data_IF_167942567913
#
_entry.id   IF_167942567913
#
_cell.length_a   1.000
_cell.length_b   1.000
_cell.length_c   1.000
_cell.angle_alpha   90.00
_cell.angle_beta   90.00
_cell.angle_gamma   90.00
#
_symmetry.space_group_name_H-M   'P 1'
#
loop_
_entity.id
_entity.type
_entity.pdbx_description
1 polymer ?
#
# COMPACT_ATOMS: atom_id res chain seq x y z
N UNK A 1 -13.60 31.52 -16.96
CA UNK A 1 -12.55 30.69 -16.51
C UNK A 1 -12.01 29.64 -17.17
N UNK A 2 -10.87 29.53 -17.91
CA UNK A 2 -10.55 28.21 -18.19
C UNK A 2 -10.46 27.04 -17.25
N UNK A 3 -11.51 26.09 -17.22
CA UNK A 3 -10.87 24.85 -15.85
C UNK A 3 -10.36 24.37 -16.50
N UNK A 4 -8.85 24.08 -15.91
CA UNK A 4 -7.87 23.84 -16.29
C UNK A 4 -8.32 21.78 -15.92
N UNK A 5 -8.28 21.15 -17.44
CA UNK A 5 -8.46 19.47 -17.13
C UNK A 5 -7.35 18.56 -16.70
N UNK A 6 -7.34 17.54 -16.24
CA UNK A 6 -6.56 16.56 -15.66
C UNK A 6 -6.35 16.23 -17.07
N UNK A 7 -5.06 14.99 -17.40
CA UNK A 7 -4.46 14.40 -18.97
C UNK A 7 -3.66 13.82 -18.64
N UNK A 8 -3.65 12.48 -18.79
CA UNK A 8 -3.44 11.46 -19.35
C UNK A 8 -2.24 11.53 -20.14
N UNK A 9 -1.20 10.78 -20.06
CA UNK A 9 -0.22 10.47 -21.16
C UNK A 9 -0.64 9.28 -22.29
N UNK A 10 -0.87 8.96 -23.13
CA UNK A 10 -1.29 8.03 -24.00
C UNK A 10 0.33 6.93 -23.77
N UNK A 11 -0.15 5.78 -23.35
CA UNK A 11 0.68 4.53 -23.02
C UNK A 11 1.32 4.17 -24.81
N UNK A 12 0.64 4.23 -25.08
CA UNK A 12 0.12 3.82 -26.96
C UNK A 12 0.26 2.05 -27.04
N UNK A 13 1.24 1.48 -26.16
CA UNK A 13 1.46 0.09 -26.15
C UNK A 13 2.12 -0.21 -24.86
N UNK A 14 2.51 -1.25 -24.49
CA UNK A 14 3.68 -2.05 -23.62
C UNK A 14 4.72 -2.00 -24.48
N UNK A 15 5.91 -1.52 -23.71
CA UNK A 15 7.89 -1.46 -24.46
C UNK A 15 7.51 0.06 -25.76
N UNK A 16 6.63 0.24 -25.73
CA UNK A 16 6.35 1.22 -26.38
C UNK A 16 7.26 2.56 -25.98
N UNK A 17 8.32 3.23 -26.62
CA UNK A 17 9.94 4.52 -26.28
C UNK A 17 9.34 5.62 -26.32
N UNK A 18 9.63 6.44 -25.47
CA UNK A 18 8.86 7.96 -26.25
C UNK A 18 10.09 8.96 -25.44
N UNK A 19 10.43 9.48 -26.51
CA UNK A 19 11.38 11.03 -25.42
C UNK A 19 11.23 11.78 -25.12
N UNK A 20 10.87 12.44 -24.01
CA UNK A 20 10.65 13.44 -23.10
C UNK A 20 11.98 14.27 -22.75
N UNK A 21 11.90 15.68 -23.11
CA UNK A 21 12.60 16.85 -22.45
C UNK A 21 11.59 17.41 -21.80
N UNK A 22 13.05 17.13 -20.34
CA UNK A 22 11.75 17.43 -19.16
C UNK A 22 12.96 18.93 -18.26
N UNK A 23 14.30 18.59 -18.76
CA UNK A 23 14.87 19.79 -18.36
C UNK A 23 15.76 20.76 -19.93
N UNK A 24 15.95 22.09 -19.96
CA UNK A 24 16.25 22.04 -21.00
C UNK A 24 17.74 21.54 -21.63
N UNK A 25 17.51 21.27 -22.69
CA UNK A 25 18.68 20.49 -23.52
C UNK A 25 18.79 19.31 -23.08
N UNK A 26 18.13 18.54 -22.16
CA UNK A 26 17.81 17.18 -21.75
C UNK A 26 16.94 16.28 -21.50
N UNK A 27 17.04 14.93 -22.53
CA UNK A 27 16.28 13.81 -22.76
C UNK A 27 15.71 13.19 -22.05
N UNK A 28 14.79 12.47 -22.00
CA UNK A 28 14.12 10.98 -20.99
C UNK A 28 14.33 10.41 -21.89
N UNK A 29 14.22 9.01 -21.66
CA UNK A 29 13.70 8.08 -22.20
C UNK A 29 12.30 7.59 -21.78
N UNK A 30 11.23 7.46 -21.90
CA UNK A 30 9.65 7.02 -21.12
C UNK A 30 9.57 5.38 -21.54
N UNK A 31 9.26 4.59 -20.67
CA UNK A 31 9.00 3.31 -21.35
C UNK A 31 7.33 2.99 -21.01
N UNK A 32 6.68 2.78 -21.65
CA UNK A 32 5.20 2.24 -21.48
C UNK A 32 5.75 0.66 -20.86
N UNK A 33 5.16 0.70 -19.78
CA UNK A 33 5.38 -1.30 -19.11
C UNK A 33 4.23 -1.46 -19.02
N UNK A 34 2.70 -1.18 -18.94
CA UNK A 34 1.38 -1.55 -18.97
C UNK A 34 0.37 -0.67 -18.94
N UNK A 35 -0.29 -1.17 -19.86
CA UNK A 35 -1.43 0.16 -20.01
C UNK A 35 -2.71 0.03 -19.03
N UNK A 36 -2.99 -1.19 -18.66
CA UNK A 36 -3.60 -1.17 -16.96
C UNK A 36 -3.02 -1.56 -15.91
N UNK A 37 -2.74 -0.65 -14.91
CA UNK A 37 -2.88 1.12 -15.55
C UNK A 37 -1.89 1.70 -16.04
N UNK A 38 -2.06 2.43 -16.87
CA UNK A 38 -1.25 3.47 -17.91
C UNK A 38 -0.29 3.55 -16.67
N UNK A 39 1.07 3.07 -17.14
CA UNK A 39 2.27 3.15 -16.43
C UNK A 39 3.77 3.12 -17.25
N UNK A 40 4.59 4.07 -16.90
CA UNK A 40 5.91 4.22 -17.46
C UNK A 40 6.76 4.00 -16.51
N UNK A 41 8.16 3.37 -17.32
CA UNK A 41 9.04 3.23 -16.80
C UNK A 41 10.03 4.31 -17.52
N UNK A 42 11.28 5.41 -16.44
CA UNK A 42 11.97 6.57 -17.10
C UNK A 42 13.08 6.32 -16.53
N UNK A 43 13.96 5.51 -16.55
CA UNK A 43 15.21 5.55 -16.26
C UNK A 43 16.02 6.75 -16.58
N UNK A 44 17.60 6.83 -15.46
CA UNK A 44 17.96 8.05 -15.03
C UNK A 44 17.24 9.22 -14.95
N UNK A 45 16.16 9.37 -14.20
CA UNK A 45 15.40 9.87 -14.37
C UNK A 45 16.02 11.13 -12.90
N UNK A 46 16.54 10.69 -11.83
CA UNK A 46 16.88 11.39 -11.27
C UNK A 46 18.98 10.82 -11.28
N UNK A 47 19.71 12.04 -10.98
CA UNK A 47 20.83 11.57 -10.70
C UNK A 47 21.43 11.14 -9.55
N UNK A 48 22.49 10.40 -9.44
CA UNK A 48 23.38 9.44 -8.89
C UNK A 48 23.28 10.64 -7.60
N UNK A 49 23.53 11.61 -7.48
CA UNK A 49 23.85 12.82 -6.39
C UNK A 49 22.09 13.71 -6.05
N UNK A 50 21.85 13.20 -6.87
CA UNK A 50 19.97 13.64 -6.60
C UNK A 50 19.41 12.91 -5.26
N UNK A 51 19.54 11.83 -5.35
CA UNK A 51 19.42 10.26 -4.90
C UNK A 51 20.03 11.07 -3.21
N UNK A 52 21.34 10.39 -3.72
CA UNK A 52 22.26 10.31 -2.60
C UNK A 52 21.79 11.53 -1.50
N UNK A 53 21.43 12.67 -1.88
CA UNK A 53 20.67 14.05 -1.32
C UNK A 53 19.59 14.20 -0.70
N UNK A 54 18.73 13.69 -1.63
CA UNK A 54 17.28 12.88 -1.27
C UNK A 54 17.50 11.82 0.46
N UNK A 55 18.01 11.17 0.23
CA UNK A 55 18.46 9.95 1.31
C UNK A 55 19.48 10.81 2.75
N UNK A 56 20.23 12.04 2.39
CA UNK A 56 20.97 12.64 3.31
C UNK A 56 19.61 13.56 3.66
N UNK A 57 18.56 13.97 3.44
CA UNK A 57 17.80 14.83 3.63
C UNK A 57 16.86 14.16 4.75
N UNK A 58 16.33 13.21 4.24
CA UNK A 58 15.27 12.36 4.90
C UNK A 58 16.34 11.48 6.24
N UNK A 59 17.13 11.59 5.79
CA UNK A 59 17.99 11.14 7.72
C UNK A 59 18.28 12.05 8.55
N UNK A 60 18.34 13.35 8.06
CA UNK A 60 18.78 14.40 8.57
C UNK A 60 16.97 14.73 9.28
N UNK A 61 15.84 14.67 8.41
CA UNK A 61 14.50 15.23 8.98
C UNK A 61 14.04 13.97 10.11
N UNK A 62 14.80 12.90 10.22
CA UNK A 62 14.38 11.59 11.01
C UNK A 62 13.35 10.42 10.66
N UNK A 63 13.90 9.42 10.56
CA UNK A 63 12.26 8.46 9.76
C UNK A 63 12.05 7.94 11.32
N UNK A 64 10.61 7.86 10.87
CA UNK A 64 9.90 7.13 11.79
C UNK A 64 8.98 5.45 11.07
N UNK A 65 8.61 4.54 12.18
CA UNK A 65 7.89 3.82 11.57
C UNK A 65 6.81 3.84 10.67
N UNK A 66 6.71 3.41 9.52
CA UNK A 66 5.72 3.81 8.65
C UNK A 66 4.42 3.01 9.16
N UNK A 67 2.87 4.02 8.86
CA UNK A 67 1.51 3.16 8.76
C UNK A 67 1.02 2.98 7.79
N UNK A 68 0.78 1.95 8.07
CA UNK A 68 -0.66 1.61 6.55
C UNK A 68 -1.90 2.65 6.90
N UNK A 69 -2.03 3.34 5.92
CA UNK A 69 -3.54 4.01 6.53
C UNK A 69 -3.80 4.53 7.68
N UNK A 70 -4.54 4.57 8.61
CA UNK A 70 -4.83 5.13 9.67
C UNK A 70 -4.04 4.25 11.31
N UNK A 71 -3.24 3.44 11.00
CA UNK A 71 -3.43 2.63 12.03
C UNK A 71 -1.50 2.52 12.72
N UNK A 72 -1.53 3.24 13.92
CA UNK A 72 -0.54 4.16 14.47
C UNK A 72 0.32 2.89 15.67
N UNK A 73 -0.43 1.88 15.65
CA UNK A 73 0.54 1.61 16.77
C UNK A 73 1.75 0.69 15.96
N UNK A 74 2.97 0.71 17.13
CA UNK A 74 3.86 0.28 16.87
C UNK A 74 4.33 -1.12 16.91
N UNK A 75 5.34 -1.70 16.82
CA UNK A 75 5.85 -3.22 17.77
C UNK A 75 6.65 -3.12 18.56
N UNK A 76 5.73 -3.11 19.60
CA UNK A 76 6.74 -3.02 21.21
C UNK A 76 6.66 -4.51 21.97
N UNK A 77 6.51 -5.68 21.36
CA UNK A 77 7.19 -6.59 21.75
C UNK A 77 5.62 -7.71 23.36
N UNK A 78 4.91 -6.62 23.13
CA UNK A 78 3.86 -7.16 24.52
C UNK A 78 2.93 -8.24 24.18
N UNK A 79 3.01 -9.14 23.44
CA UNK A 79 2.28 -10.25 22.90
C UNK A 79 1.76 -11.01 23.84
N UNK A 80 2.53 -11.37 24.41
CA UNK A 80 2.35 -12.29 25.69
C UNK A 80 1.21 -11.22 27.19
N UNK A 81 1.96 -9.96 27.06
CA UNK A 81 0.85 -8.87 28.04
C UNK A 81 -0.70 -8.73 27.41
N UNK A 82 -0.44 -8.42 26.10
CA UNK A 82 -2.09 -8.54 25.37
C UNK A 82 -3.13 -9.62 25.68
N UNK A 83 -2.41 -10.86 24.98
CA UNK A 83 -3.19 -12.22 24.83
C UNK A 83 -3.88 -12.41 26.44
N UNK A 84 -2.67 -11.93 27.78
CA UNK A 84 -2.73 -12.59 29.01
C UNK A 84 -3.94 -11.20 29.32
N UNK A 85 -4.00 -9.95 28.76
CA UNK A 85 -5.30 -9.12 29.25
C UNK A 85 -6.50 -9.10 28.71
N UNK A 86 -6.74 -9.81 27.62
CA UNK A 86 -7.66 -10.26 27.20
C UNK A 86 -9.07 -10.46 27.95
N UNK A 87 -9.92 -10.06 28.44
CA UNK A 87 -11.02 -10.49 29.07
C UNK A 87 -12.08 -11.39 28.34
N UNK A 88 -12.24 -12.86 28.48
CA UNK A 88 -12.39 -14.07 27.96
C UNK A 88 -13.93 -13.94 27.99
N UNK A 89 -14.35 -12.77 29.15
CA UNK A 89 -16.36 -12.97 29.56
C UNK A 89 -16.64 -12.20 28.84
N UNK A 90 -16.13 -11.21 28.26
CA UNK A 90 -16.84 -9.77 27.21
C UNK A 90 -17.79 -10.22 26.37
N UNK A 91 -18.79 -9.58 26.43
CA UNK A 91 -19.45 -10.00 25.09
C UNK A 91 -18.76 -9.61 23.56
N UNK A 92 -19.35 -10.29 22.26
CA UNK A 92 -18.43 -10.07 21.34
C UNK A 92 -18.66 -8.75 20.23
N UNK A 93 -17.84 -8.10 20.25
CA UNK A 93 -18.02 -6.76 19.54
C UNK A 93 -17.96 -6.54 18.36
N UNK A 94 -19.44 -6.74 17.88
CA UNK A 94 -20.05 -6.60 16.79
C UNK A 94 -20.62 -8.39 16.34
N UNK A 95 -20.44 -7.77 14.58
CA UNK A 95 -21.26 -9.19 13.70
C UNK A 95 -20.00 -10.49 13.46
N UNK A 96 -18.77 -9.68 13.51
CA UNK A 96 -17.90 -10.53 12.85
C UNK A 96 -17.12 -11.48 13.99
N UNK A 97 -17.20 -10.78 15.49
CA UNK A 97 -16.52 -11.21 16.31
C UNK A 97 -17.60 -12.43 16.89
N UNK A 98 -19.25 -12.53 16.53
CA UNK A 98 -20.20 -12.90 17.15
C UNK A 98 -19.73 -14.51 16.04
N UNK A 99 -19.74 -14.15 15.18
CA UNK A 99 -19.65 -15.10 14.58
C UNK A 99 -18.41 -15.97 14.68
N UNK A 100 -17.18 -15.61 15.17
CA UNK A 100 -16.06 -16.11 14.99
C UNK A 100 -15.99 -17.09 16.41
N UNK A 101 -17.08 -16.49 17.52
CA UNK A 101 -17.21 -17.63 18.51
C UNK A 101 -18.15 -18.79 18.55
N UNK A 102 -18.51 -19.06 17.15
CA UNK A 102 -19.25 -20.33 16.85
C UNK A 102 -18.38 -21.32 16.29
N UNK A 103 -18.15 -22.06 16.80
CA UNK A 103 -17.13 -23.42 16.29
C UNK A 103 -18.09 -23.81 15.27
N UNK A 104 -19.11 -23.77 14.40
CA UNK A 104 -19.03 -24.39 13.06
C UNK A 104 -19.19 -23.26 12.21
N UNK A 105 -18.51 -22.23 12.78
CA UNK A 105 -18.13 -21.42 11.47
C UNK A 105 -16.50 -21.62 11.16
N UNK A 106 -15.94 -22.31 11.83
CA UNK A 106 -14.56 -22.63 11.80
C UNK A 106 -14.72 -24.61 11.03
N UNK A 107 -15.59 -25.20 11.84
CA UNK A 107 -15.34 -26.26 11.39
C UNK A 107 -15.98 -26.23 9.94
N UNK A 108 -15.63 -26.49 8.83
CA UNK A 108 -16.29 -26.44 7.55
C UNK A 108 -16.36 -27.59 7.17
N UNK A 109 -15.55 -28.63 7.67
CA UNK A 109 -16.00 -30.07 7.04
C UNK A 109 -16.98 -30.92 8.10
N UNK A 110 -17.67 -30.40 9.45
CA UNK A 110 -18.34 -30.79 9.90
C UNK A 110 -17.95 -32.22 11.04
N UNK A 111 -16.50 -32.34 10.70
CA UNK A 111 -16.05 -33.71 11.74
C UNK A 111 -15.64 -33.43 13.08
N UNK A 112 -15.83 -31.88 13.53
CA UNK A 112 -16.03 -31.70 15.43
C UNK A 112 -14.93 -31.38 15.70
N UNK A 113 -14.24 -31.20 15.18
CA UNK A 113 -12.27 -30.92 15.02
C UNK A 113 -12.20 -30.04 14.13
N UNK A 114 -11.66 -28.56 14.95
CA UNK A 114 -10.79 -27.30 14.12
C UNK A 114 -9.39 -27.89 13.78
N UNK A 115 -9.27 -28.57 12.63
CA UNK A 115 -8.40 -28.17 11.95
C UNK A 115 -6.87 -27.61 11.40
N UNK A 116 -5.76 -27.96 11.32
CA UNK A 116 -4.87 -26.48 10.83
C UNK A 116 -5.32 -26.47 9.62
N UNK A 117 -6.23 -26.85 8.31
CA UNK A 117 -6.68 -26.36 7.05
C UNK A 117 -7.59 -25.06 7.73
N UNK A 118 -8.14 -25.48 8.58
CA UNK A 118 -9.55 -24.51 9.10
C UNK A 118 -9.00 -23.21 9.94
N UNK A 119 -8.17 -23.63 10.70
CA UNK A 119 -7.28 -22.58 11.17
C UNK A 119 -6.51 -21.37 10.17
N UNK A 120 -6.17 -22.28 9.61
CA UNK A 120 -5.74 -21.00 7.91
C UNK A 120 -6.45 -20.66 7.36
N UNK A 121 -7.69 -21.15 7.09
CA UNK A 121 -8.63 -20.53 6.34
C UNK A 121 -9.29 -19.66 7.01
N UNK A 122 -9.85 -19.79 8.27
CA UNK A 122 -10.24 -18.40 9.22
C UNK A 122 -9.59 -17.61 9.49
N UNK A 123 -8.02 -17.74 9.49
CA UNK A 123 -7.59 -16.28 9.76
C UNK A 123 -7.00 -15.85 8.54
N UNK A 124 -6.97 -16.35 7.58
CA UNK A 124 -7.00 -15.77 6.17
C UNK A 124 -8.01 -15.08 5.81
N UNK A 125 -9.84 -15.43 6.17
CA UNK A 125 -10.87 -14.55 6.14
C UNK A 125 -10.99 -13.78 6.83
N UNK A 126 -10.81 -13.53 8.08
CA UNK A 126 -10.81 -12.89 9.37
C UNK A 126 -10.12 -11.69 9.44
N UNK A 127 -8.72 -12.17 9.41
CA UNK A 127 -7.41 -11.04 9.49
C UNK A 127 -6.98 -10.83 8.00
N UNK A 128 -6.76 -11.70 7.49
CA UNK A 128 -6.22 -12.04 5.87
C UNK A 128 -4.75 -11.80 6.40
N UNK A 129 -4.57 -13.11 7.54
CA UNK A 129 -3.11 -13.43 7.92
C UNK A 129 -2.74 -14.74 7.20
N UNK A 130 -1.42 -15.13 6.96
CA UNK A 130 -0.99 -16.48 6.35
C UNK A 130 -0.04 -16.60 6.78
N UNK A 131 -0.83 -18.01 7.75
CA UNK A 131 -0.08 -18.41 9.09
C UNK A 131 0.52 -19.50 8.10
N UNK A 132 1.94 -20.25 9.15
CA UNK A 132 2.43 -21.69 8.85
C UNK A 132 2.21 -22.46 9.70
N UNK A 133 1.85 -23.43 9.54
CA UNK A 133 1.90 -24.64 10.52
C UNK A 133 2.99 -23.97 11.39
N UNK A 134 3.93 -23.71 12.01
CA UNK A 134 4.59 -23.56 13.17
C UNK A 134 3.79 -23.02 14.02
N UNK A 135 3.24 -21.88 13.16
CA UNK A 135 2.83 -20.04 13.87
C UNK A 135 1.52 -20.51 14.37
N UNK A 136 0.72 -21.84 13.65
CA UNK A 136 -0.30 -21.84 14.49
C UNK A 136 -0.01 -22.90 15.52
N UNK A 137 1.10 -23.50 15.40
CA UNK A 137 1.31 -24.96 16.72
C UNK A 137 1.99 -23.69 17.98
N UNK A 138 2.39 -22.55 17.81
CA UNK A 138 2.72 -21.63 18.65
C UNK A 138 1.77 -20.94 19.40
N UNK A 139 1.15 -20.59 18.42
CA UNK A 139 -0.13 -19.81 18.89
C UNK A 139 -0.78 -20.44 19.86
N UNK A 140 -1.53 -21.76 19.07
CA UNK A 140 -1.92 -22.68 20.40
C UNK A 140 -1.48 -23.00 21.19
N UNK A 141 0.08 -23.66 21.02
CA UNK A 141 0.63 -23.88 22.57
C UNK A 141 0.79 -21.88 23.56
N UNK A 142 1.31 -21.45 23.25
CA UNK A 142 0.79 -20.27 23.91
C UNK A 142 -0.61 -19.92 24.80
N UNK A 143 -1.31 -20.15 23.57
CA UNK A 143 -2.94 -19.88 25.00
C UNK A 143 -3.22 -21.24 25.31
N UNK A 144 -2.73 -22.11 25.03
CA UNK A 144 -2.66 -23.26 26.29
C UNK A 144 -3.77 -24.60 25.47
N UNK A 145 -4.11 -24.78 24.51
CA UNK A 145 -4.81 -25.59 23.76
C UNK A 145 -3.65 -26.97 23.47
N UNK A 146 -4.48 -28.23 24.12
CA UNK A 146 -3.68 -29.18 23.82
C UNK A 146 -3.73 -29.97 23.20
N UNK A 147 -4.13 -29.97 21.89
CA UNK A 147 -4.27 -30.51 20.20
C UNK A 147 -3.17 -29.42 19.59
N UNK A 148 -1.87 -28.15 20.29
CA UNK A 148 -1.48 -27.72 19.81
C UNK A 148 -0.34 -28.77 18.39
N UNK A 149 0.01 -29.64 19.06
CA UNK A 149 0.73 -30.60 18.26
C UNK A 149 0.82 -30.80 17.01
N UNK A 150 -0.69 -31.14 16.66
CA UNK A 150 -1.39 -31.31 15.32
C UNK A 150 -2.17 -30.68 14.91
N UNK A 151 -2.01 -29.06 15.55
CA UNK A 151 -2.79 -28.41 14.95
C UNK A 151 -4.63 -28.26 14.90
N UNK A 152 -4.80 -28.85 15.93
CA UNK A 152 -6.32 -29.35 16.15
C UNK A 152 -7.03 -28.45 17.35
N UNK A 153 -8.37 -28.12 17.44
CA UNK A 153 -9.04 -27.58 18.42
C UNK A 153 -10.15 -28.71 18.25
N UNK A 154 -10.58 -29.35 19.84
CA UNK A 154 -11.92 -29.79 20.00
C UNK A 154 -13.01 -29.10 20.44
N UNK A 155 -14.17 -29.62 20.40
CA UNK A 155 -15.31 -28.40 20.36
C UNK A 155 -15.45 -27.86 21.92
N UNK A 156 -14.52 -29.14 22.51
CA UNK A 156 -14.78 -29.16 24.31
C UNK A 156 -13.83 -27.54 24.76
N UNK A 157 -12.80 -28.26 23.90
CA UNK A 157 -11.74 -26.69 24.21
C UNK A 157 -11.98 -25.28 23.69
N UNK A 158 -12.38 -25.24 22.29
CA UNK A 158 -13.09 -24.37 21.93
C UNK A 158 -14.10 -23.60 22.64
N UNK A 159 -15.09 -24.42 23.27
CA UNK A 159 -16.02 -24.13 24.69
C UNK A 159 -15.76 -23.23 25.71
N UNK A 160 -14.81 -24.38 26.11
CA UNK A 160 -13.77 -23.75 27.58
C UNK A 160 -13.09 -22.85 27.01
N UNK A 161 -12.29 -22.77 27.06
CA UNK A 161 -11.00 -21.34 26.33
C UNK A 161 -11.63 -20.29 25.40
N UNK A 162 -12.73 -20.23 24.58
CA UNK A 162 -13.04 -19.32 23.68
C UNK A 162 -11.59 -18.50 22.97
N UNK A 163 -12.75 -18.66 21.79
CA UNK A 163 -11.49 -17.73 20.71
C UNK A 163 -11.12 -16.37 20.91
N UNK A 164 -11.44 -15.59 21.67
CA UNK A 164 -10.79 -14.23 22.10
C UNK A 164 -9.05 -13.98 21.82
N UNK A 165 -8.87 -15.27 22.67
CA UNK A 165 -6.93 -14.91 22.78
C UNK A 165 -6.46 -15.46 21.58
N UNK A 166 -7.18 -15.95 20.86
CA UNK A 166 -7.04 -16.46 19.02
C UNK A 166 -7.43 -15.24 18.23
N UNK A 167 -8.35 -14.85 18.38
CA UNK A 167 -8.23 -13.16 18.02
C UNK A 167 -7.74 -11.94 18.12
N UNK A 168 -7.01 -11.74 19.55
CA UNK A 168 -6.18 -11.18 19.89
C UNK A 168 -4.76 -11.57 19.62
N UNK A 169 -4.46 -12.87 19.60
CA UNK A 169 -3.08 -12.93 18.96
C UNK A 169 -3.01 -12.86 17.28
N UNK A 170 -3.99 -13.26 16.71
CA UNK A 170 -4.56 -12.90 15.19
C UNK A 170 -4.22 -11.01 15.09
N UNK A 171 -5.21 -10.60 15.47
CA UNK A 171 -4.88 -9.11 15.50
C UNK A 171 -3.76 -8.24 15.88
N UNK A 172 -2.61 -8.83 16.99
CA UNK A 172 -0.94 -8.46 17.26
C UNK A 172 -0.47 -8.99 16.04
N UNK A 173 -0.70 -10.16 15.32
CA UNK A 173 0.47 -10.94 14.07
C UNK A 173 0.09 -9.29 12.96
N UNK A 174 -1.36 -9.53 12.82
CA UNK A 174 -1.87 -7.92 11.90
C UNK A 174 -1.11 -6.82 11.84
N UNK A 175 -1.16 -6.51 12.97
CA UNK A 175 -1.21 -5.10 13.11
C UNK A 175 0.35 -4.72 13.69
N UNK A 176 0.35 -5.62 14.35
CA UNK A 176 2.57 -5.57 15.23
C UNK A 176 3.48 -6.44 14.43
N UNK A 177 3.13 -7.41 14.10
CA UNK A 177 4.29 -8.22 13.57
C UNK A 177 5.12 -8.04 12.43
N UNK A 178 6.09 -8.06 12.76
CA UNK A 178 7.11 -7.54 11.39
C UNK A 178 7.06 -8.46 10.23
N UNK A 179 6.43 -9.40 9.78
CA UNK A 179 6.03 -10.63 9.13
C UNK A 179 4.61 -10.51 8.38
N UNK A 180 3.56 -10.20 9.24
CA UNK A 180 2.21 -10.42 9.24
C UNK A 180 1.68 -8.74 8.82
N UNK A 181 2.48 -7.89 9.19
CA UNK A 181 1.87 -6.85 9.06
C UNK A 181 2.00 -5.82 7.49
N UNK A 182 0.73 -5.32 7.69
CA UNK A 182 0.42 -5.24 6.11
C UNK A 182 1.60 -4.02 5.38
N UNK A 183 2.69 -3.53 6.46
CA UNK A 183 4.24 -2.81 6.21
C UNK A 183 4.45 -2.54 6.75
N UNK A 184 5.71 -3.46 6.91
CA UNK A 184 7.21 -3.13 7.22
C UNK A 184 8.68 -1.75 7.16
N UNK A 185 8.18 -0.36 6.88
CA UNK A 185 9.28 0.47 6.64
C UNK A 185 9.06 1.14 7.73
N UNK A 186 10.40 2.27 7.47
CA UNK A 186 10.45 3.38 7.97
C UNK A 186 9.89 4.68 6.99
N UNK A 187 9.45 5.95 7.38
CA UNK A 187 9.22 7.07 6.43
C UNK A 187 9.83 7.90 7.16
N UNK A 188 9.91 9.31 6.40
CA UNK A 188 9.74 10.28 6.46
C UNK A 188 9.11 11.39 5.36
N UNK A 189 9.08 12.84 5.36
CA UNK A 189 8.26 13.37 4.85
C UNK A 189 9.40 14.90 4.19
N UNK A 190 9.64 15.04 2.74
CA UNK A 190 10.16 16.21 2.85
C UNK A 190 9.31 17.36 1.89
N UNK A 191 8.83 18.39 2.75
CA UNK A 191 8.25 19.44 2.21
C UNK A 191 8.90 19.92 0.93
N UNK A 192 7.59 20.29 -0.02
CA UNK A 192 7.81 20.93 -1.01
C UNK A 192 9.01 22.23 -1.35
N UNK A 193 9.82 22.13 -0.36
CA UNK A 193 10.67 23.35 -0.47
C UNK A 193 11.13 23.90 -2.08
N UNK A 194 10.72 25.23 -2.45
CA UNK A 194 11.14 25.56 -3.34
C UNK A 194 12.73 26.61 -3.42
N UNK A 195 13.08 26.36 -2.03
CA UNK A 195 14.30 26.87 -1.63
C UNK A 195 15.66 26.06 -1.79
N UNK A 196 15.06 25.26 -1.69
CA UNK A 196 15.99 23.60 -2.31
C UNK A 196 16.29 23.19 -3.72
N UNK A 197 17.40 23.82 -4.17
CA UNK A 197 17.52 23.41 -5.80
C UNK A 197 17.40 22.45 -6.30
N UNK A 198 17.33 21.06 -5.19
CA UNK A 198 17.36 19.91 -5.67
C UNK A 198 15.79 19.42 -5.93
N UNK A 199 15.43 19.59 -4.47
CA UNK A 199 13.69 19.37 -4.55
C UNK A 199 12.66 20.25 -5.68
N UNK A 200 13.53 21.67 -6.08
CA UNK A 200 12.52 22.48 -6.89
C UNK A 200 12.80 21.83 -8.58
N UNK A 201 13.77 21.88 -8.64
CA UNK A 201 14.35 20.83 -10.19
C UNK A 201 13.25 19.46 -9.69
N UNK A 202 13.41 18.52 -9.13
CA UNK A 202 12.64 17.56 -9.59
C UNK A 202 10.62 17.77 -9.58
N UNK A 203 10.14 18.78 -8.47
CA UNK A 203 9.28 19.25 -8.96
C UNK A 203 8.90 20.27 -10.10
N UNK A 204 10.06 20.72 -11.20
CA UNK A 204 10.06 21.35 -12.36
C UNK A 204 9.91 20.19 -13.32
N UNK A 205 10.66 19.04 -13.01
CA UNK A 205 10.61 17.98 -13.94
C UNK A 205 9.34 17.29 -14.07
N UNK A 206 8.88 17.14 -12.96
CA UNK A 206 7.65 16.46 -12.65
C UNK A 206 6.59 16.95 -13.29
N UNK A 207 6.11 18.78 -13.00
CA UNK A 207 5.59 19.28 -13.67
C UNK A 207 5.35 18.96 -15.28
N UNK A 208 6.58 19.19 -16.05
CA UNK A 208 6.71 18.83 -17.76
C UNK A 208 6.34 17.77 -18.04
N UNK A 209 7.02 16.38 -17.13
CA UNK A 209 6.61 14.75 -17.19
C UNK A 209 4.95 14.92 -17.05
N UNK A 210 4.30 15.32 -16.00
CA UNK A 210 2.83 14.90 -15.97
C UNK A 210 2.02 15.59 -17.07
N UNK A 211 2.75 16.85 -17.59
CA UNK A 211 2.10 17.64 -18.61
C UNK A 211 0.74 18.85 -17.76
N UNK A 212 0.50 18.56 -16.64
CA UNK A 212 -0.21 18.74 -15.11
C UNK A 212 0.25 20.21 -14.99
N UNK A 213 -0.71 21.55 -14.93
CA UNK A 213 -0.73 22.35 -14.50
C UNK A 213 0.14 22.64 -13.09
N UNK A 214 1.13 23.53 -13.25
CA UNK A 214 1.99 23.38 -12.11
C UNK A 214 0.94 23.86 -10.55
N UNK A 215 0.06 24.28 -10.26
CA UNK A 215 -0.99 24.43 -9.34
C UNK A 215 -1.30 22.86 -8.46
N UNK A 216 -1.20 22.22 -9.47
CA UNK A 216 -1.85 20.83 -9.32
C UNK A 216 -0.46 19.89 -8.43
N UNK A 217 0.64 19.90 -9.30
CA UNK A 217 1.92 19.16 -8.81
C UNK A 217 2.59 20.03 -7.49
N UNK A 218 2.23 21.79 -7.47
CA UNK A 218 2.76 22.21 -6.31
C UNK A 218 1.90 21.71 -5.25
N UNK A 219 0.63 21.56 -5.18
CA UNK A 219 -0.32 21.81 -4.45
C UNK A 219 -0.57 19.81 -3.84
N UNK A 220 0.24 19.61 -3.71
CA UNK A 220 -0.08 17.76 -3.98
C UNK A 220 0.77 17.38 -2.59
N UNK A 221 0.50 16.79 -2.11
CA UNK A 221 1.54 15.71 -0.25
C UNK A 221 2.69 16.21 -1.11
N UNK A 222 3.81 16.03 0.52
CA UNK A 222 5.10 16.28 0.47
C UNK A 222 5.63 15.05 0.37
N UNK A 223 6.73 15.11 -0.63
CA UNK A 223 7.53 13.99 -0.92
C UNK A 223 7.83 12.85 0.36
N UNK A 224 7.65 11.53 0.18
CA UNK A 224 7.37 10.42 1.66
C UNK A 224 9.06 10.30 0.85
N UNK A 225 9.64 9.92 1.63
CA UNK A 225 10.98 9.13 1.58
C UNK A 225 10.62 7.90 2.41
N UNK A 226 11.12 6.59 1.74
CA UNK A 226 10.63 5.48 2.85
C UNK A 226 11.91 4.40 2.57
N UNK A 227 12.37 3.96 3.68
CA UNK A 227 13.56 2.95 3.80
C UNK A 227 12.87 1.44 4.35
N UNK A 228 12.85 0.68 3.38
CA UNK A 228 12.76 -0.57 3.63
C UNK A 228 14.21 -1.37 4.24
N UNK A 229 13.92 -2.12 5.33
CA UNK A 229 15.32 -3.31 5.71
C UNK A 229 14.89 -4.10 5.62
N UNK A 230 15.89 -5.12 5.39
CA UNK A 230 15.65 -6.97 5.69
C UNK A 230 14.62 -7.10 6.27
N UNK A 231 13.98 -7.62 5.42
CA UNK A 231 12.32 -8.33 5.36
C UNK A 231 10.78 -7.25 5.84
N UNK A 232 11.51 -6.05 5.42
CA UNK A 232 10.49 -4.91 4.80
C UNK A 232 10.05 -5.13 3.25
N UNK A 233 8.72 -4.70 3.78
CA UNK A 233 7.54 -5.48 2.96
C UNK A 233 6.28 -4.07 2.68
N UNK A 234 5.03 -3.96 1.83
CA UNK A 234 4.42 -3.64 1.74
C UNK A 234 3.45 -3.98 0.85
N UNK A 235 2.00 -4.95 1.66
CA UNK A 235 1.19 -5.86 0.81
C UNK A 235 0.73 -4.74 -0.63
N UNK A 236 0.09 -5.75 -1.26
CA UNK A 236 -0.12 -5.13 -2.38
C UNK A 236 -1.83 -4.06 -1.99
N UNK A 237 -1.69 -2.74 -2.62
CA UNK A 237 -2.84 -2.11 -2.04
C UNK A 237 -3.00 -0.77 -3.41
N UNK A 238 -4.21 0.00 -2.89
CA UNK A 238 -4.25 1.16 -3.76
C UNK A 238 -3.78 2.62 -2.92
N UNK A 239 -2.76 3.30 -3.86
CA UNK A 239 -2.52 4.58 -3.33
C UNK A 239 -3.92 5.39 -3.00
N UNK A 240 -4.96 5.62 -3.68
CA UNK A 240 -6.10 6.37 -3.52
C UNK A 240 -7.37 5.37 -3.38
N UNK A 241 -8.43 6.30 -2.63
CA UNK A 241 -9.44 5.92 -2.25
C UNK A 241 -10.58 6.08 -3.71
N UNK A 242 -11.05 5.09 -3.84
CA UNK A 242 -12.58 5.23 -4.52
C UNK A 242 -13.15 6.28 -4.55
N UNK A 243 -14.05 6.81 -6.06
CA UNK A 243 -14.49 8.73 -5.68
C UNK A 243 -16.52 8.25 -5.66
N UNK A 244 -16.76 6.87 -5.66
CA UNK A 244 -17.81 6.60 -5.83
C UNK A 244 -19.02 6.53 -4.60
N UNK A 245 -18.43 7.04 -3.31
CA UNK A 245 -19.13 7.56 -2.23
C UNK A 245 -18.28 8.93 -2.23
N UNK A 246 -19.77 9.87 -2.60
CA UNK A 246 -19.57 11.31 -2.69
C UNK A 246 -19.59 12.12 -1.30
N UNK A 247 -19.73 11.89 -0.02
CA UNK A 247 -20.17 12.37 0.81
C UNK A 247 -18.87 12.30 1.80
N UNK A 248 -17.39 12.35 1.28
CA UNK A 248 -16.06 12.29 1.75
C UNK A 248 -15.38 13.25 0.58
N UNK A 249 -14.85 14.15 1.64
CA UNK A 249 -14.20 15.28 0.88
C UNK A 249 -12.46 14.80 0.14
N UNK A 250 -11.80 14.88 0.16
CA UNK A 250 -10.80 14.57 -0.74
C UNK A 250 -10.09 15.13 0.33
N UNK A 251 -8.40 14.50 1.17
CA UNK A 251 -8.06 14.60 2.30
C UNK A 251 -7.14 15.74 1.87
N UNK A 252 -6.41 16.40 0.37
CA UNK A 252 -6.01 17.23 0.68
C UNK A 252 -6.54 19.06 0.30
N UNK A 253 -8.13 18.19 -0.15
CA UNK A 253 -9.12 19.74 0.39
C UNK A 253 -9.93 19.82 1.66
N UNK A 254 -9.07 18.92 3.06
CA UNK A 254 -9.96 19.23 4.30
C UNK A 254 -9.31 20.34 4.73
N UNK A 255 -10.10 21.34 4.47
CA UNK A 255 -10.42 22.73 5.17
C UNK A 255 -10.37 23.02 7.16
N UNK A 256 -11.52 22.26 6.66
CA UNK A 256 -11.82 22.32 8.57
C UNK A 256 -11.35 20.99 9.46
N UNK A 257 -10.37 19.55 8.78
CA UNK A 257 -9.51 18.74 9.70
C UNK A 257 -10.68 18.04 9.93
N UNK A 258 -11.61 17.17 8.89
CA UNK A 258 -12.53 16.27 9.09
C UNK A 258 -12.01 15.36 9.69
N UNK A 259 -13.02 14.31 10.82
CA UNK A 259 -11.89 12.92 10.99
C UNK A 259 -11.61 11.85 9.74
N UNK A 260 -12.86 12.18 8.82
CA UNK A 260 -12.86 11.13 8.03
C UNK A 260 -12.40 12.00 6.54
N UNK A 261 -11.76 11.51 5.57
CA UNK A 261 -12.00 12.06 4.08
C UNK A 261 -11.01 10.77 3.21
N UNK A 262 -11.44 11.19 1.90
CA UNK A 262 -10.73 10.54 1.16
C UNK A 262 -9.61 10.20 0.68
N UNK A 263 -8.79 10.12 0.00
CA UNK A 263 -7.30 9.85 -0.88
C UNK A 263 -7.76 9.97 -1.90
N UNK A 264 -7.29 11.32 -2.65
CA UNK A 264 -7.50 11.56 -4.16
C UNK A 264 -6.31 11.91 -4.99
N UNK A 265 -5.65 10.70 -5.08
CA UNK A 265 -4.31 10.62 -5.50
C UNK A 265 -4.52 10.30 -7.16
N UNK A 266 -4.27 11.22 -8.41
CA UNK A 266 -4.41 10.78 -9.22
C UNK A 266 -3.04 9.72 -10.37
N UNK A 267 -1.82 10.20 -9.95
CA UNK A 267 -0.75 10.08 -10.06
C UNK A 267 0.11 9.40 -9.03
N UNK A 268 0.76 8.67 -9.08
CA UNK A 268 1.61 8.34 -8.44
C UNK A 268 3.42 8.08 -9.15
N UNK A 269 4.18 9.08 -8.67
CA UNK A 269 5.77 8.73 -9.40
C UNK A 269 6.50 7.76 -8.03
N UNK A 270 6.99 7.11 -8.20
CA UNK A 270 7.77 6.39 -7.39
C UNK A 270 9.55 6.14 -8.01
N UNK A 271 10.13 6.67 -6.82
CA UNK A 271 11.98 6.98 -7.15
C UNK A 271 12.47 5.76 -6.61
N UNK A 272 12.97 5.18 -7.03
CA UNK A 272 14.59 4.16 -6.56
C UNK A 272 15.55 4.93 -5.94
N UNK A 273 16.26 5.34 -5.01
CA UNK A 273 17.25 6.18 -4.75
C UNK A 273 18.22 5.04 -4.55
N UNK A 274 18.43 4.17 -4.58
CA UNK A 274 19.53 2.88 -4.09
C UNK A 274 19.03 1.86 -5.27
N UNK A 275 20.12 0.94 -5.56
CA UNK A 275 19.92 -0.19 -5.89
C UNK A 275 19.87 -0.95 -4.70
N UNK A 276 19.29 -1.94 -4.78
CA UNK A 276 18.71 -3.28 -4.13
C UNK A 276 19.50 -4.70 -4.19
N UNK A 277 20.02 -4.90 -3.72
CA UNK A 277 21.07 -6.61 -3.68
C UNK A 277 20.34 -7.99 -4.31
N UNK A 278 19.19 -7.83 -3.00
CA UNK A 278 17.90 -8.95 -3.35
C UNK A 278 16.98 -8.78 -2.83
N UNK A 279 15.87 -8.98 -3.75
CA UNK A 279 14.25 -8.50 -3.76
C UNK A 279 13.95 -6.99 -3.42
N UNK A 280 12.89 -6.59 -2.87
CA UNK A 280 12.38 -5.31 -3.17
C UNK A 280 12.15 -4.65 -4.48
N UNK A 281 11.62 -5.44 -5.17
CA UNK A 281 10.82 -5.41 -6.41
C UNK A 281 9.46 -4.34 -6.15
N UNK A 282 9.17 -3.89 -7.09
CA UNK A 282 7.61 -3.04 -6.82
C UNK A 282 7.06 -3.53 -7.98
N UNK A 283 6.03 -4.54 -7.20
CA UNK A 283 5.20 -5.59 -7.91
C UNK A 283 3.42 -5.30 -8.14
N UNK A 284 3.17 -4.76 -9.27
CA UNK A 284 1.51 -5.38 -9.67
C UNK A 284 0.73 -6.78 -9.94
N UNK A 285 0.43 -6.71 -9.02
CA UNK A 285 -0.51 -8.06 -9.24
C UNK A 285 -1.00 -8.76 -10.29
N UNK A 286 -1.84 -7.39 -10.76
CA UNK A 286 -3.04 -7.65 -11.74
C UNK A 286 -2.59 -7.11 -13.10
N UNK A 287 -1.62 -6.27 -13.23
CA UNK A 287 -0.94 -5.48 -14.45
C UNK A 287 -1.55 -6.12 -16.10
N UNK A 288 -2.38 -5.19 -16.87
CA UNK A 288 -2.53 -5.94 -17.91
C UNK A 288 -3.60 -6.91 -17.87
N UNK A 289 -4.37 -7.80 -17.15
CA UNK A 289 -4.70 -8.64 -16.81
C UNK A 289 -6.11 -8.83 -17.49
N UNK A 290 -6.93 -9.43 -18.11
CA UNK A 290 -8.07 -9.96 -18.32
C UNK A 290 -9.83 -10.02 -17.24
N UNK A 291 -10.24 -8.80 -17.14
CA UNK A 291 -11.71 -8.75 -16.44
C UNK A 291 -11.83 -9.99 -15.49
N UNK A 292 -11.32 -10.01 -14.17
CA UNK A 292 -11.45 -10.48 -12.75
C UNK A 292 -10.97 -9.17 -11.94
N UNK A 293 -12.45 -8.37 -11.49
CA UNK A 293 -12.15 -7.48 -10.53
C UNK A 293 -11.25 -7.83 -9.39
N UNK A 294 -10.83 -7.13 -8.89
CA UNK A 294 -10.02 -7.42 -7.82
C UNK A 294 -10.63 -7.60 -6.52
N UNK A 295 -11.74 -7.45 -6.02
CA UNK A 295 -12.90 -8.53 -5.30
C UNK A 295 -13.24 -9.51 -5.36
N UNK A 296 -13.36 -9.91 -6.49
CA UNK A 296 -14.02 -11.44 -6.94
C UNK A 296 -12.67 -12.18 -6.66
N UNK A 297 -11.22 -11.88 -7.07
CA UNK A 297 -10.02 -12.57 -6.76
C UNK A 297 -9.64 -13.08 -5.34
N UNK A 298 -10.15 -11.98 -4.42
CA UNK A 298 -10.05 -12.40 -2.97
C UNK A 298 -10.67 -12.88 -2.21
N UNK A 299 -12.07 -13.75 -2.71
CA UNK A 299 -12.78 -14.74 -2.51
C UNK A 299 -13.16 -15.60 -3.72
N UNK A 300 -11.80 -15.70 -4.64
CA UNK A 300 -12.14 -17.19 -5.35
C UNK A 300 -11.70 -18.33 -4.49
N UNK A 301 -12.98 -19.46 -4.08
CA UNK A 301 -12.36 -20.61 -3.35
C UNK A 301 -11.47 -21.38 -4.00
N UNK A 302 -11.07 -21.07 -5.38
CA UNK A 302 -10.30 -22.11 -6.00
C UNK A 302 -8.92 -21.39 -5.83
N UNK A 303 -8.81 -20.54 -5.45
CA UNK A 303 -7.37 -19.33 -5.33
C UNK A 303 -6.94 -19.95 -4.00
N UNK A 304 -5.69 -20.85 -3.33
CA UNK A 304 -5.32 -21.30 -2.66
C UNK A 304 -4.15 -20.55 -1.75
N UNK A 305 -4.43 -19.13 -2.20
CA UNK A 305 -2.97 -18.37 -1.97
C UNK A 305 -2.91 -16.78 -2.25
N UNK A 306 -2.36 -15.71 -1.11
CA UNK A 306 -2.85 -14.15 -1.09
C UNK A 306 -2.01 -13.38 -2.13
N UNK A 307 -2.97 -13.25 -3.55
CA UNK A 307 -1.99 -12.61 -4.85
C UNK A 307 -1.41 -11.01 -4.23
N UNK A 308 -2.37 -10.79 -2.90
CA UNK A 308 -1.93 -9.23 -2.37
C UNK A 308 -0.86 -9.31 -1.23
N UNK A 309 -0.19 -10.81 -0.91
CA UNK A 309 0.79 -11.20 -0.03
C UNK A 309 2.50 -11.04 -0.56
N UNK A 310 2.83 -9.31 -0.63
CA UNK A 310 4.42 -9.39 -1.88
C UNK A 310 5.56 -10.21 -0.93
N UNK A 311 5.05 -10.87 0.23
CA UNK A 311 6.45 -11.73 0.98
C UNK A 311 6.42 -12.83 0.21
N UNK A 312 5.19 -13.41 -0.20
CA UNK A 312 5.22 -14.68 -0.83
C UNK A 312 5.07 -14.91 -1.68
N UNK A 313 4.07 -13.84 -2.22
CA UNK A 313 3.56 -14.04 -3.75
C UNK A 313 4.07 -12.88 -5.18
N UNK A 314 5.08 -12.30 -4.68
CA UNK A 314 5.90 -10.97 -5.21
C UNK A 314 6.27 -11.31 -6.47
N UNK A 315 6.61 -12.77 -7.23
CA UNK A 315 7.22 -13.27 -8.47
C UNK A 315 5.85 -13.48 -9.34
N UNK A 316 4.60 -14.12 -8.43
CA UNK A 316 3.70 -14.52 -9.22
C UNK A 316 2.91 -13.11 -10.04
N UNK A 317 2.53 -12.31 -9.41
CA UNK A 317 2.79 -10.12 -9.84
C UNK A 317 2.84 -10.68 -11.20
N UNK A 318 1.52 -10.00 -12.53
CA UNK A 318 1.77 -9.78 -13.44
C UNK A 318 2.83 -8.68 -14.61
N UNK A 319 3.32 -7.57 -13.16
CA UNK A 319 4.62 -7.29 -13.82
C UNK A 319 5.30 -6.54 -12.27
N UNK A 320 5.84 -7.17 -12.27
CA UNK A 320 7.76 -6.88 -11.53
C UNK A 320 8.60 -5.71 -12.12
N UNK A 321 8.86 -5.19 -11.27
CA UNK A 321 10.05 -3.71 -11.47
C UNK A 321 11.23 -3.95 -10.66
N UNK A 322 12.07 -4.07 -10.63
CA UNK A 322 13.25 -4.20 -9.83
C UNK A 322 13.84 -2.82 -9.70
N UNK A 323 13.94 -2.34 -8.56
CA UNK A 323 14.72 -1.51 -7.99
C UNK A 323 16.11 -0.64 -8.61
N UNK A 324 16.17 0.21 -9.37
CA UNK A 324 17.16 0.70 -10.06
C UNK A 324 17.68 1.95 -9.58
N UNK A 325 18.93 2.35 -9.39
CA UNK A 325 18.75 3.90 -8.89
C UNK A 325 18.78 4.94 -9.76
N UNK A 326 18.10 5.86 -9.57
CA UNK A 326 17.86 7.22 -10.04
C UNK A 326 16.54 6.79 -11.30
N UNK A 327 15.75 5.25 -11.11
CA UNK A 327 15.08 5.27 -12.14
C UNK A 327 13.62 6.03 -11.20
N UNK A 328 12.73 6.22 -12.08
CA UNK A 328 11.16 6.56 -11.78
C UNK A 328 10.22 6.08 -12.50
N UNK A 329 9.25 5.17 -11.51
CA UNK A 329 7.83 4.72 -12.41
C UNK A 329 6.77 5.51 -12.03
N UNK A 330 6.05 5.93 -13.07
CA UNK A 330 5.14 6.84 -12.67
C UNK A 330 3.84 5.62 -13.29
N UNK A 331 2.53 5.66 -12.76
CA UNK A 331 1.17 5.03 -12.87
C UNK A 331 0.17 6.30 -12.42
N UNK A 332 -1.03 5.85 -13.31
CA UNK A 332 -2.02 6.74 -13.13
C UNK A 332 -3.35 5.85 -11.85
N UNK A 333 -3.36 6.53 -10.89
CA UNK A 333 -4.33 5.67 -9.46
C UNK A 333 -5.93 5.98 -10.71
N UNK A 334 -6.16 6.57 -11.41
CA UNK A 334 -7.34 7.24 -11.41
C UNK A 334 -7.81 7.60 -13.24
N UNK A 335 -8.93 7.07 -13.33
CA UNK A 335 -9.13 7.97 -14.75
C UNK A 335 -9.97 9.28 -14.64
N UNK A 336 -9.76 9.53 -16.22
CA UNK A 336 -9.97 11.00 -16.23
C UNK A 336 -11.75 11.14 -16.04
N UNK A 337 -12.54 11.58 -15.51
CA UNK A 337 -13.83 11.54 -15.84
C UNK A 337 -14.02 12.57 -17.25
N UNK A 338 -14.73 11.82 -18.30
CA UNK A 338 -14.56 12.77 -19.76
C UNK A 338 -15.40 13.64 -19.99
N UNK A 339 -16.85 14.24 -18.55
CA UNK A 339 -17.54 14.96 -19.00
C UNK A 339 -16.90 16.11 -18.55
N UNK A 340 -16.50 16.04 -16.61
CA UNK A 340 -15.90 16.70 -16.04
C UNK A 340 -14.62 17.32 -16.50
N UNK A 341 -13.85 16.39 -16.90
CA UNK A 341 -12.59 16.59 -17.06
C UNK A 341 -11.38 16.54 -15.86
N UNK A 342 -12.43 16.39 -14.62
CA UNK A 342 -11.25 16.25 -13.43
C UNK A 342 -11.34 14.45 -12.91
N UNK A 343 -10.79 13.72 -11.47
CA UNK A 343 -10.85 12.84 -10.96
C UNK A 343 -11.77 11.89 -11.62
N UNK A 344 -11.61 11.12 -11.84
CA UNK A 344 -12.76 9.73 -12.58
C UNK A 344 -12.71 8.54 -11.34
N UNK A 345 -13.34 7.57 -12.00
CA UNK A 345 -13.01 6.13 -11.26
C UNK A 345 -11.65 5.43 -10.78
N UNK A 346 -11.16 4.95 -9.96
CA UNK A 346 -10.37 4.37 -9.55
C UNK A 346 -9.73 3.28 -10.51
N UNK A 347 -8.86 3.19 -10.91
CA UNK A 347 -8.20 2.05 -11.68
C UNK A 347 -7.53 1.30 -10.87
N UNK A 348 -8.52 0.16 -10.72
CA UNK A 348 -8.28 -1.52 -9.80
C UNK A 348 -6.95 -2.00 -10.09
N UNK A 349 -6.43 -1.80 -11.40
CA UNK A 349 -5.39 -2.30 -11.88
C UNK A 349 -4.15 -1.41 -11.30
N UNK A 350 -3.75 -0.25 -10.58
CA UNK A 350 -2.97 0.10 -9.83
C UNK A 350 -2.66 -0.48 -8.49
N UNK A 351 -3.30 -1.56 -8.11
CA UNK A 351 -2.65 -2.53 -7.18
C UNK A 351 -1.63 -2.55 -7.06
N UNK A 352 -0.85 -1.95 -6.30
CA UNK A 352 0.67 -2.42 -6.54
C UNK A 352 1.07 -2.52 -5.05
N UNK A 353 2.54 -2.90 -4.47
CA UNK A 353 2.98 -3.19 -3.44
C UNK A 353 4.48 -3.38 -3.38
N UNK A 354 5.20 -3.18 -2.32
CA UNK A 354 6.72 -3.52 -2.10
C UNK A 354 7.04 -4.82 -1.93
N UNK A 355 7.85 -5.82 -2.52
CA UNK A 355 8.03 -7.43 -2.36
C UNK A 355 9.35 -7.13 -1.12
N UNK A 356 9.45 -8.00 -0.87
CA UNK A 356 10.47 -8.38 0.88
C UNK A 356 12.14 -8.07 0.32
N UNK A 357 12.51 -7.11 1.68
CA UNK A 357 13.62 -7.27 1.12
C UNK A 357 14.48 -8.51 1.93
N UNK A 358 14.83 -9.32 0.65
CA UNK A 358 15.98 -10.54 0.96
C UNK A 358 17.26 -10.03 1.32
N UNK A 359 18.05 -8.71 0.97
CA UNK A 359 19.36 -8.80 0.96
C UNK A 359 19.70 -7.22 1.00
N UNK A 360 19.93 -6.50 1.65
CA UNK A 360 20.50 -5.38 1.77
C UNK A 360 19.44 -4.50 2.07
N UNK A 361 18.99 -2.85 1.44
CA UNK A 361 17.93 -2.40 1.73
C UNK A 361 17.90 -1.34 0.79
N UNK A 362 16.27 -1.33 0.65
CA UNK A 362 15.91 -0.61 -0.13
C UNK A 362 15.70 1.24 0.16
N UNK A 363 15.69 2.17 -0.69
CA UNK A 363 15.34 3.28 -0.23
C UNK A 363 14.27 3.77 -1.66
N UNK A 364 13.63 4.61 -1.24
CA UNK A 364 12.55 5.36 -2.17
C UNK A 364 11.56 6.78 -1.73
N UNK A 365 11.48 7.20 -2.90
CA UNK A 365 10.63 8.47 -2.72
C UNK A 365 9.72 8.46 -3.39
N UNK A 366 8.17 8.54 -2.94
CA UNK A 366 7.19 8.44 -3.51
C UNK A 366 6.74 9.60 -3.48
N UNK A 367 6.00 10.56 -4.75
CA UNK A 367 5.50 11.73 -5.12
C UNK A 367 4.16 11.51 -5.59
N UNK A 368 2.88 11.61 -4.74
CA UNK A 368 1.91 11.81 -5.21
C UNK A 368 1.27 13.25 -6.04
N UNK A 369 0.50 12.83 -6.71
CA UNK A 369 0.02 14.24 -7.40
C UNK A 369 -1.41 14.28 -7.26
N UNK A 370 -1.84 15.28 -6.64
CA UNK A 370 -3.50 14.71 -5.51
C UNK A 370 -3.91 15.81 -7.03
N UNK A 371 -5.19 15.27 -7.16
CA UNK A 371 -6.37 16.35 -8.10
C UNK A 371 -7.70 15.83 -7.43
N UNK A 372 -8.79 17.19 -7.46
CA UNK A 372 -10.19 17.44 -7.40
C UNK A 372 -10.92 16.30 -8.23
N UNK A 373 -12.39 15.94 -6.94
CA UNK A 373 -13.67 15.66 -8.42
C UNK A 373 -14.26 16.91 -8.81
N UNK A 374 -15.15 16.88 -9.43
CA UNK A 374 -15.20 18.09 -10.27
C UNK A 374 -16.26 19.28 -9.09
N UNK A 375 -16.92 18.48 -8.12
CA UNK A 375 -17.87 19.27 -7.13
C UNK A 375 -16.74 19.90 -6.36
N UNK A 376 -15.62 19.94 -5.84
CA UNK A 376 -15.16 19.86 -5.10
C UNK A 376 -13.34 21.16 -5.83
N UNK A 377 -13.59 20.81 -7.05
CA UNK A 377 -12.58 21.57 -8.20
C UNK A 377 -12.40 22.93 -7.74
N UNK A 378 -13.37 24.17 -7.06
CA UNK A 378 -13.37 24.92 -6.80
C UNK A 378 -12.47 25.21 -5.15
N UNK A 379 -12.05 23.94 -4.08
CA UNK A 379 -11.68 24.18 -3.28
C UNK A 379 -10.37 24.22 -3.21
N UNK A 380 -9.35 25.15 -3.05
CA UNK A 380 -7.86 24.94 -3.00
C UNK A 380 -7.17 23.62 -1.97
N UNK A 381 -6.29 23.09 -2.38
CA UNK A 381 -5.55 22.18 -1.90
C UNK A 381 -5.19 22.90 -0.48
N UNK A 382 -5.06 22.15 0.52
CA UNK A 382 -4.51 22.51 2.07
C UNK A 382 -2.66 22.98 1.74
N UNK A 383 -2.33 22.35 1.03
CA UNK A 383 -0.59 21.98 0.21
C UNK A 383 -0.63 23.46 -0.79
N UNK A 384 -1.76 24.31 -0.89
CA UNK A 384 -1.30 25.07 -1.41
C UNK A 384 -0.74 26.91 -0.77
N UNK A 385 0.32 26.25 -0.40
CA UNK A 385 0.74 27.72 0.54
C UNK A 385 1.05 28.70 -0.82
N UNK A 386 0.41 29.58 -0.47
CA UNK A 386 1.27 30.86 -1.25
C UNK A 386 2.49 31.79 -1.05
N UNK A 387 3.48 31.45 -2.45
CA UNK A 387 4.80 31.88 -2.17
C UNK A 387 4.97 33.47 -1.51
N UNK A 388 4.72 33.79 -0.31
CA UNK A 388 4.81 35.08 0.70
C UNK A 388 6.16 35.13 0.47
#
# INVERSE_FOLDING_TARGET
MAEHRLVRIDGVKVGHVQEVELEEGRRYTMITKAMKPVMFEIPNFLSNDECDYIIKLANLTGLEQSVAGFIKDRYDGELDQQINAVDETRPAEGPDELRAEKFDWWDENNDSVIDEQEIIRFARNYDKLYLKKQEIQDMLKRIGFQGYKKCEITRKEFEERGIKKILAYMHFLKDKHPLHRHRLSDQTWLYRNMSDPVLSRLINRVTKLTRLPRKFVRASEAIQVVRYQQNGHYHAHMDSTPIRNDELYCCHQNLYKKKECKLCRFITILYYLNDVESGGETAFPIADQDTRPLDKRLVDPGISHDELNLTEHCQNASLVLPPKKGTAVMWYNHYVDTDSGYLGDLDEFSVHGGCDIKKGMKWIANNWINAPVAKTAHIKSIYDVDDH
#
